data_IF_145320999107
#
_entry.id   IF_145320999107
#
_cell.length_a   1.000
_cell.length_b   1.000
_cell.length_c   1.000
_cell.angle_alpha   90.00
_cell.angle_beta   90.00
_cell.angle_gamma   90.00
#
_symmetry.space_group_name_H-M   'P 1'
#
loop_
_entity.id
_entity.type
_entity.pdbx_description
1 polymer ?
#
# COMPACT_ATOMS: atom_id res chain seq x y z
N UNK A 1 -62.46 22.96 -19.25
CA UNK A 1 -61.14 22.65 -19.63
C UNK A 1 -60.41 22.94 -18.51
N UNK A 2 -59.75 21.37 -18.18
CA UNK A 2 -58.91 21.66 -16.70
C UNK A 2 -57.39 21.48 -17.57
N UNK A 3 -56.55 22.27 -16.52
CA UNK A 3 -55.44 22.38 -16.75
C UNK A 3 -54.44 21.91 -15.77
N UNK A 4 -54.61 20.18 -15.69
CA UNK A 4 -53.61 19.85 -15.60
C UNK A 4 -51.68 20.28 -15.16
N UNK A 5 -51.05 20.96 -14.55
CA UNK A 5 -49.48 20.55 -14.44
C UNK A 5 -49.07 20.00 -13.74
N UNK A 6 -48.14 19.03 -14.63
CA UNK A 6 -47.33 18.02 -14.32
C UNK A 6 -45.89 18.66 -13.54
N UNK A 7 -45.79 18.64 -12.75
CA UNK A 7 -44.26 18.74 -11.87
C UNK A 7 -43.35 17.85 -12.22
N UNK A 8 -42.55 17.89 -12.34
CA UNK A 8 -41.69 17.12 -13.23
C UNK A 8 -40.77 17.21 -11.30
N UNK A 9 -41.02 15.97 -10.65
CA UNK A 9 -40.39 15.58 -9.48
C UNK A 9 -38.73 15.36 -9.81
N UNK A 10 -37.95 16.65 -9.21
CA UNK A 10 -36.88 16.69 -8.71
C UNK A 10 -36.31 15.32 -8.17
N UNK A 11 -35.72 14.34 -8.84
CA UNK A 11 -35.29 12.70 -7.95
C UNK A 11 -34.29 13.20 -6.97
N UNK A 12 -34.76 13.66 -5.95
CA UNK A 12 -33.82 13.62 -4.55
C UNK A 12 -32.97 11.46 -4.93
N UNK A 13 -31.74 12.25 -5.31
CA UNK A 13 -30.60 10.78 -5.12
C UNK A 13 -30.84 10.24 -3.29
N UNK A 14 -31.39 9.43 -3.18
CA UNK A 14 -31.58 8.69 -1.80
C UNK A 14 -30.04 8.70 -1.06
N UNK A 15 -30.18 9.55 -0.07
CA UNK A 15 -28.94 9.87 0.82
C UNK A 15 -29.46 8.44 1.33
N UNK A 16 -28.22 7.75 1.28
CA UNK A 16 -27.88 5.81 1.69
C UNK A 16 -27.32 6.66 3.29
N UNK A 17 -28.12 6.94 4.35
CA UNK A 17 -28.01 7.22 6.01
C UNK A 17 -27.08 5.92 6.28
N UNK A 18 -27.03 4.95 5.70
CA UNK A 18 -26.68 3.43 6.68
C UNK A 18 -24.69 3.57 6.37
N UNK A 19 -24.41 4.63 5.62
CA UNK A 19 -22.98 4.15 5.41
C UNK A 19 -21.91 5.22 5.19
N UNK A 20 -22.42 6.20 6.29
CA UNK A 20 -21.67 7.58 6.18
C UNK A 20 -19.71 7.54 6.67
N UNK A 21 -19.30 6.32 7.17
CA UNK A 21 -18.52 6.07 7.83
C UNK A 21 -17.31 5.58 6.29
N UNK A 22 -18.48 5.11 5.80
CA UNK A 22 -17.67 4.36 3.94
C UNK A 22 -17.40 5.59 3.09
N UNK A 23 -18.49 6.65 3.00
CA UNK A 23 -18.65 7.77 2.89
C UNK A 23 -17.43 8.68 3.11
N UNK A 24 -17.31 8.99 4.36
CA UNK A 24 -16.05 9.75 4.26
C UNK A 24 -14.77 9.34 4.11
N UNK A 25 -14.94 7.97 4.17
CA UNK A 25 -13.13 7.12 3.60
C UNK A 25 -13.17 7.34 2.47
N UNK A 26 -14.22 7.19 1.40
CA UNK A 26 -14.04 7.46 -0.21
C UNK A 26 -13.78 8.83 0.08
N UNK A 27 -14.10 9.85 0.29
CA UNK A 27 -13.95 10.98 0.29
C UNK A 27 -12.35 11.82 0.83
N UNK A 28 -12.15 10.61 1.86
CA UNK A 28 -10.61 10.64 2.29
C UNK A 28 -10.01 10.25 1.60
N UNK A 29 -10.03 9.54 0.34
CA UNK A 29 -9.30 8.60 -0.56
C UNK A 29 -9.26 9.69 -1.65
N UNK A 30 -9.89 10.71 -2.14
CA UNK A 30 -10.14 11.41 -3.07
C UNK A 30 -9.54 12.47 -3.26
N UNK A 31 -9.44 12.96 -1.52
CA UNK A 31 -8.64 14.26 -1.19
C UNK A 31 -7.20 14.05 -1.07
N UNK A 32 -7.32 12.51 -0.49
CA UNK A 32 -5.87 12.16 -0.41
C UNK A 32 -4.81 12.50 -1.94
N UNK A 33 -5.65 11.67 -3.30
CA UNK A 33 -4.99 11.74 -4.48
C UNK A 33 -4.70 13.13 -4.73
N UNK A 34 -5.97 13.84 -4.85
CA UNK A 34 -5.55 15.33 -5.20
C UNK A 34 -4.73 16.25 -3.94
N UNK A 35 -4.58 16.33 -2.92
CA UNK A 35 -3.98 17.15 -2.71
C UNK A 35 -2.92 16.45 -1.19
N UNK A 36 -2.51 15.21 -1.32
CA UNK A 36 -1.92 14.29 -0.35
C UNK A 36 -2.53 13.81 0.73
N UNK A 37 -1.86 13.11 1.95
CA UNK A 37 -2.40 12.74 3.29
C UNK A 37 -2.63 14.25 4.22
N UNK A 38 -1.66 15.04 4.26
CA UNK A 38 -1.23 16.22 4.55
C UNK A 38 -2.30 17.76 4.43
N UNK A 39 -3.06 17.55 3.01
CA UNK A 39 -3.36 18.44 2.38
C UNK A 39 -4.92 19.07 2.66
N UNK A 40 -5.54 17.70 2.95
CA UNK A 40 -7.44 18.19 4.01
C UNK A 40 -7.84 18.53 5.13
N UNK A 41 -8.60 19.27 5.52
CA UNK A 41 -9.10 19.47 6.79
C UNK A 41 -10.34 18.39 6.99
N UNK A 42 -11.01 17.92 8.58
CA UNK A 42 -12.11 16.94 8.68
C UNK A 42 -13.00 17.82 8.30
N UNK A 43 -13.10 19.00 8.25
CA UNK A 43 -14.36 19.38 7.41
C UNK A 43 -14.38 19.27 5.36
N UNK A 44 -13.22 19.62 5.13
CA UNK A 44 -12.95 18.86 3.92
C UNK A 44 -13.74 17.36 3.68
N UNK A 45 -13.48 16.31 3.86
CA UNK A 45 -13.97 15.11 3.83
C UNK A 45 -15.30 15.60 4.33
N UNK A 46 -16.04 15.78 5.11
CA UNK A 46 -17.65 15.63 5.45
C UNK A 46 -18.15 16.82 4.19
N UNK A 47 -17.81 17.61 3.83
CA UNK A 47 -18.32 18.63 2.47
C UNK A 47 -17.90 17.37 1.23
N UNK A 48 -17.16 16.89 1.33
CA UNK A 48 -16.36 16.07 0.09
C UNK A 48 -17.45 14.67 0.25
N UNK A 49 -18.17 14.45 1.45
CA UNK A 49 -18.92 13.47 1.49
C UNK A 49 -20.17 14.10 1.73
N UNK A 50 -20.73 15.32 1.49
CA UNK A 50 -22.13 15.59 1.41
C UNK A 50 -22.42 15.50 2.52
N UNK A 51 -22.03 15.83 3.65
CA UNK A 51 -22.51 16.09 4.79
C UNK A 51 -22.17 17.33 5.92
N UNK A 52 -23.34 17.59 6.66
CA UNK A 52 -22.84 18.36 7.89
C UNK A 52 -21.56 18.67 8.38
N UNK A 53 -20.43 19.45 8.88
CA UNK A 53 -19.04 19.27 9.50
C UNK A 53 -19.27 18.51 10.57
N UNK A 54 -20.69 18.21 11.23
CA UNK A 54 -20.81 17.82 12.57
C UNK A 54 -20.88 16.15 12.37
N UNK A 55 -21.31 16.01 11.37
CA UNK A 55 -21.48 14.83 11.45
C UNK A 55 -20.25 13.62 11.00
N UNK A 56 -19.37 13.82 10.84
CA UNK A 56 -18.29 12.90 11.01
C UNK A 56 -17.78 12.60 12.27
N UNK A 57 -18.09 13.23 12.94
CA UNK A 57 -17.82 13.11 14.66
C UNK A 57 -18.55 11.86 15.18
N UNK A 58 -19.47 11.21 14.79
CA UNK A 58 -20.34 10.13 14.97
C UNK A 58 -19.32 9.04 14.76
N UNK A 59 -18.50 8.97 13.89
CA UNK A 59 -17.57 7.85 13.18
C UNK A 59 -16.21 8.26 13.28
N UNK A 60 -15.73 8.94 13.61
CA UNK A 60 -14.63 9.14 13.87
C UNK A 60 -14.24 10.71 14.87
N UNK A 61 -13.45 10.39 15.66
CA UNK A 61 -13.32 11.51 17.07
C UNK A 61 -12.26 12.67 16.18
N UNK A 62 -11.55 12.71 14.63
CA UNK A 62 -10.77 13.84 14.64
C UNK A 62 -10.26 12.93 13.02
N UNK A 63 -9.31 14.33 12.20
CA UNK A 63 -9.04 13.79 11.10
C UNK A 63 -8.20 12.65 11.01
N UNK A 64 -7.50 11.95 12.55
CA UNK A 64 -5.81 11.33 12.50
C UNK A 64 -6.61 10.03 12.87
N UNK A 65 -7.89 10.26 13.25
CA UNK A 65 -8.44 9.02 13.21
C UNK A 65 -9.68 8.29 12.27
N UNK A 66 -9.70 9.19 11.05
CA UNK A 66 -9.83 8.48 9.52
C UNK A 66 -8.75 8.83 8.66
N UNK A 67 -7.64 9.11 8.97
CA UNK A 67 -6.50 8.70 8.13
C UNK A 67 -5.92 7.01 8.49
N UNK A 68 -6.31 7.38 9.94
CA UNK A 68 -5.48 6.07 10.62
C UNK A 68 -6.60 4.23 10.18
N UNK A 69 -8.26 4.56 9.79
CA UNK A 69 -8.76 3.85 9.09
C UNK A 69 -8.64 3.81 7.86
N UNK A 70 -8.18 4.48 6.77
CA UNK A 70 -7.79 4.52 5.17
C UNK A 70 -6.53 3.71 5.61
N UNK A 71 -5.42 3.72 6.54
CA UNK A 71 -4.26 3.37 6.40
C UNK A 71 -4.72 1.84 6.78
N UNK A 72 -5.26 1.71 8.24
CA UNK A 72 -5.50 -0.01 8.29
C UNK A 72 -6.13 -0.53 7.23
N UNK A 73 -7.42 -0.04 6.23
CA UNK A 73 -7.93 -1.01 4.91
C UNK A 73 -6.40 -0.64 4.22
N UNK A 74 -5.47 0.03 4.19
CA UNK A 74 -4.87 0.28 2.62
C UNK A 74 -3.36 -1.00 3.08
N UNK A 75 -3.06 -1.26 4.53
CA UNK A 75 -2.45 -2.82 5.45
C UNK A 75 -3.63 -3.82 5.15
N UNK A 76 -4.48 -3.91 5.13
CA UNK A 76 -5.43 -4.76 5.20
C UNK A 76 -5.00 -5.59 3.28
N UNK A 77 -5.57 -4.36 2.28
CA UNK A 77 -5.49 -5.07 1.06
C UNK A 77 -3.96 -5.13 0.60
N UNK A 78 -3.16 -4.57 1.10
CA UNK A 78 -1.96 -5.16 0.82
C UNK A 78 -1.55 -5.97 1.16
N UNK A 79 -1.99 -6.32 2.41
CA UNK A 79 -1.70 -7.72 3.13
C UNK A 79 -2.01 -8.64 1.54
N UNK A 80 -3.26 -8.76 1.41
CA UNK A 80 -3.80 -9.81 0.76
C UNK A 80 -3.00 -9.88 -0.68
N UNK A 81 -3.00 -8.81 -1.14
CA UNK A 81 -2.03 -8.62 -2.36
C UNK A 81 -0.81 -9.55 -2.22
N UNK A 82 0.06 -8.82 -0.75
CA UNK A 82 1.16 -9.92 -0.94
C UNK A 82 1.47 -10.89 -0.61
N UNK A 83 0.34 -11.55 0.30
CA UNK A 83 0.14 -13.23 0.42
C UNK A 83 -0.05 -13.68 -0.57
N UNK A 84 -1.37 -13.28 -1.76
CA UNK A 84 -1.48 -14.15 -3.10
C UNK A 84 -0.81 -14.17 -3.76
N UNK A 85 0.53 -13.26 -4.12
CA UNK A 85 1.56 -12.94 -5.06
C UNK A 85 2.38 -14.48 -4.19
N UNK A 86 2.59 -14.67 -3.05
CA UNK A 86 3.71 -15.18 -2.37
C UNK A 86 3.24 -16.99 -2.11
N UNK A 87 1.58 -17.10 -2.13
CA UNK A 87 1.58 -18.18 -2.65
C UNK A 87 1.70 -19.63 -1.79
N UNK A 88 2.21 -19.07 -0.82
CA UNK A 88 2.97 -20.61 0.14
C UNK A 88 4.06 -20.66 -0.64
N UNK A 89 4.73 -20.13 -1.32
CA UNK A 89 6.15 -20.13 -2.02
C UNK A 89 6.44 -20.92 -3.17
N UNK A 90 4.68 -21.10 -3.80
CA UNK A 90 4.58 -21.99 -4.89
C UNK A 90 4.55 -20.63 -5.98
N UNK A 91 5.26 -21.71 -7.47
CA UNK A 91 5.79 -23.00 -7.42
C UNK A 91 7.20 -23.18 -7.50
N UNK A 92 7.95 -22.33 -7.06
CA UNK A 92 9.30 -22.01 -6.57
C UNK A 92 9.40 -20.57 -5.61
N UNK A 93 9.58 -20.93 -4.58
CA UNK A 93 9.78 -19.55 -3.64
C UNK A 93 11.04 -18.60 -4.07
N UNK A 94 11.66 -18.69 -5.01
CA UNK A 94 12.71 -17.43 -5.46
C UNK A 94 11.75 -16.66 -6.19
N UNK A 95 10.80 -17.23 -7.90
CA UNK A 95 9.83 -16.67 -8.32
C UNK A 95 8.46 -16.04 -7.66
N UNK A 96 7.97 -16.93 -6.06
CA UNK A 96 7.40 -16.09 -5.68
C UNK A 96 7.66 -15.02 -5.03
N UNK A 97 8.66 -14.65 -4.58
CA UNK A 97 9.39 -13.44 -3.85
C UNK A 97 9.13 -12.43 -5.02
N UNK A 98 9.89 -13.20 -6.12
CA UNK A 98 9.64 -12.38 -6.93
C UNK A 98 8.02 -11.46 -7.13
N UNK A 99 7.48 -12.61 -7.31
CA UNK A 99 6.14 -12.19 -7.13
C UNK A 99 5.86 -10.96 -6.51
N UNK A 100 5.98 -11.61 -4.59
CA UNK A 100 5.96 -10.25 -3.80
C UNK A 100 6.18 -9.31 -3.91
N UNK A 101 7.34 -8.56 -4.56
CA UNK A 101 8.09 -7.76 -5.36
C UNK A 101 7.26 -7.02 -5.92
N UNK A 102 6.99 -7.38 -7.19
CA UNK A 102 6.22 -7.09 -8.19
C UNK A 102 5.37 -6.62 -7.91
N UNK A 103 4.20 -7.56 -6.81
CA UNK A 103 2.95 -6.58 -6.04
C UNK A 103 3.19 -5.43 -5.50
N UNK A 104 4.50 -5.11 -4.56
CA UNK A 104 4.67 -4.59 -3.80
C UNK A 104 4.68 -3.46 -4.84
N UNK A 105 5.26 -3.16 -5.77
CA UNK A 105 5.18 -2.16 -6.36
C UNK A 105 3.88 -1.56 -6.90
N UNK A 106 3.45 -2.92 -8.16
CA UNK A 106 1.91 -2.58 -7.98
C UNK A 106 1.00 -1.77 -7.23
N UNK A 107 0.94 -2.23 -6.28
CA UNK A 107 0.26 -1.84 -5.08
C UNK A 107 0.53 -0.21 -5.16
N UNK A 108 1.65 0.33 -5.04
CA UNK A 108 2.05 1.44 -4.80
C UNK A 108 1.64 2.33 -5.80
N UNK A 109 1.37 1.74 -7.18
CA UNK A 109 1.11 2.55 -8.75
C UNK A 109 -0.97 2.53 -8.72
N UNK A 110 -1.18 1.27 -8.21
CA UNK A 110 -2.39 1.18 -8.74
C UNK A 110 -3.46 1.61 -7.56
N UNK A 111 -3.46 1.97 -6.04
CA UNK A 111 -3.42 2.48 -4.90
C UNK A 111 -2.71 3.18 -4.01
N UNK A 112 -2.37 4.68 -5.36
CA UNK A 112 -1.70 5.39 -4.52
C UNK A 112 -2.01 6.18 -3.25
N UNK A 113 -3.25 6.14 -3.05
CA UNK A 113 -3.77 7.24 -1.97
C UNK A 113 -3.99 6.07 -0.75
N UNK A 114 -3.89 4.92 -0.71
CA UNK A 114 -3.64 4.11 0.24
C UNK A 114 -2.48 3.91 0.36
N UNK A 115 -1.59 3.87 -0.20
CA UNK A 115 -0.11 3.82 -0.15
C UNK A 115 0.63 5.12 0.59
N UNK A 116 0.12 6.43 0.35
CA UNK A 116 0.19 7.51 0.79
C UNK A 116 -0.47 7.51 2.28
N UNK A 117 -1.47 7.14 2.04
CA UNK A 117 -2.24 7.23 4.01
C UNK A 117 -1.33 6.54 4.51
N UNK A 118 -0.72 5.08 3.97
CA UNK A 118 0.13 4.30 5.01
C UNK A 118 1.73 4.65 5.66
N UNK A 119 1.85 5.74 4.33
CA UNK A 119 3.51 5.45 4.69
C UNK A 119 4.21 7.14 4.87
N UNK A 120 2.85 8.27 4.42
CA UNK A 120 3.43 9.37 4.47
C UNK A 120 2.76 10.43 5.28
N UNK A 121 1.36 10.13 5.62
CA UNK A 121 0.26 10.36 6.83
C UNK A 121 1.10 11.00 7.91
N UNK A 122 2.08 10.40 7.95
CA UNK A 122 2.84 10.80 9.85
C UNK A 122 2.15 9.93 10.75
N UNK A 123 1.34 8.97 10.74
CA UNK A 123 0.67 8.37 11.68
C UNK A 123 1.74 7.88 12.86
N UNK A 124 1.57 7.58 13.75
CA UNK A 124 2.22 6.32 14.73
C UNK A 124 0.96 5.27 14.81
N UNK A 125 2.17 4.40 14.26
CA UNK A 125 1.38 3.27 14.38
C UNK A 125 0.86 2.88 15.31
N UNK A 126 1.13 2.84 16.74
CA UNK A 126 0.94 2.56 18.18
C UNK A 126 -0.47 3.56 18.51
N UNK A 127 -0.68 4.79 17.68
CA UNK A 127 -2.06 5.03 18.10
C UNK A 127 -3.23 4.59 17.74
N UNK A 128 -3.41 3.37 16.61
CA UNK A 128 -4.43 2.82 16.80
C UNK A 128 -4.74 0.81 17.14
N UNK A 129 -4.39 0.56 17.60
CA UNK A 129 -4.00 -1.22 17.77
C UNK A 129 -4.78 -2.03 16.52
N UNK A 130 -5.65 -1.38 16.10
CA UNK A 130 -6.20 -2.46 14.36
C UNK A 130 -5.14 -2.04 13.24
N UNK A 131 -4.75 -0.82 13.26
CA UNK A 131 -3.77 0.07 12.37
C UNK A 131 -2.18 -0.95 12.92
N UNK A 132 -2.09 -0.88 13.68
CA UNK A 132 -0.88 -1.69 14.09
C UNK A 132 -0.76 -2.76 13.66
N UNK A 133 -1.75 -3.58 14.06
CA UNK A 133 -2.33 -5.54 13.82
C UNK A 133 -2.18 -5.11 12.21
N UNK A 134 -2.65 -4.55 11.45
CA UNK A 134 -2.49 -4.42 10.04
C UNK A 134 -1.43 -4.25 9.64
N UNK A 135 -0.80 -3.39 10.25
CA UNK A 135 0.96 -3.08 9.53
C UNK A 135 1.30 -4.58 9.84
N UNK A 136 1.24 -5.02 11.20
CA UNK A 136 2.41 -6.19 11.76
C UNK A 136 1.92 -7.15 10.63
N UNK A 137 0.90 -8.03 10.32
CA UNK A 137 0.36 -8.48 9.50
C UNK A 137 0.95 -8.54 7.82
N UNK A 138 0.76 -7.67 7.09
CA UNK A 138 1.47 -7.22 6.14
C UNK A 138 2.95 -7.12 6.23
N UNK A 139 3.62 -6.33 6.50
CA UNK A 139 4.90 -7.14 7.36
C UNK A 139 5.51 -8.81 7.28
N UNK A 140 4.65 -9.31 7.90
CA UNK A 140 4.65 -10.22 8.37
C UNK A 140 5.19 -11.46 7.11
N UNK A 141 4.11 -10.87 5.71
CA UNK A 141 4.15 -11.58 4.78
C UNK A 141 5.38 -11.72 4.08
N UNK A 142 6.90 -10.77 4.22
CA UNK A 142 7.51 -10.47 3.63
C UNK A 142 8.40 -11.04 4.91
N UNK A 143 8.30 -11.03 5.64
CA UNK A 143 8.91 -11.92 6.83
C UNK A 143 8.42 -13.95 6.66
N UNK A 144 7.74 -14.60 6.37
CA UNK A 144 7.66 -15.66 6.36
C UNK A 144 8.29 -15.87 4.96
N UNK A 145 8.29 -14.91 3.50
CA UNK A 145 9.12 -15.47 2.68
C UNK A 145 10.91 -15.74 2.75
N UNK A 146 11.52 -14.32 3.68
CA UNK A 146 12.49 -14.57 3.80
C UNK A 146 12.73 -15.88 4.74
N UNK A 147 11.98 -15.98 5.61
CA UNK A 147 12.18 -17.65 6.74
C UNK A 147 12.40 -18.47 5.78
N UNK A 148 12.12 -18.57 4.80
CA UNK A 148 11.58 -20.10 3.86
C UNK A 148 12.99 -20.02 3.05
N UNK A 149 13.79 -18.45 2.76
CA UNK A 149 14.78 -18.47 1.72
C UNK A 149 15.91 -18.42 3.07
N UNK A 150 16.24 -18.43 3.90
CA UNK A 150 16.94 -18.40 5.12
C UNK A 150 16.78 -20.01 5.24
N UNK A 151 15.54 -20.91 5.33
CA UNK A 151 15.63 -22.14 5.83
C UNK A 151 16.54 -23.28 4.59
N UNK A 152 16.18 -22.80 3.14
CA UNK A 152 17.48 -23.62 2.37
C UNK A 152 18.70 -23.27 2.67
N UNK A 153 19.34 -22.32 3.22
CA UNK A 153 20.77 -21.85 3.51
C UNK A 153 21.39 -23.05 4.29
N UNK A 154 22.45 -23.09 4.49
CA UNK A 154 23.46 -23.98 5.36
C UNK A 154 23.58 -23.17 6.66
N UNK A 155 23.24 -23.62 8.07
CA UNK A 155 23.28 -23.21 9.05
C UNK A 155 24.39 -21.77 9.23
N UNK A 156 25.32 -21.81 8.64
CA UNK A 156 26.70 -20.83 9.03
C UNK A 156 26.12 -20.01 8.25
N UNK A 157 25.38 -19.96 6.89
CA UNK A 157 25.44 -18.89 5.91
C UNK A 157 23.82 -18.38 6.37
N UNK A 158 23.18 -18.58 7.03
CA UNK A 158 21.88 -18.13 7.34
C UNK A 158 21.85 -16.31 7.91
N UNK A 159 21.66 -15.54 7.74
CA UNK A 159 21.04 -14.16 7.69
C UNK A 159 20.21 -14.26 8.52
N UNK A 160 20.12 -13.40 9.67
CA UNK A 160 18.50 -12.97 10.09
C UNK A 160 17.53 -12.90 8.99
N UNK A 161 16.37 -13.36 9.22
CA UNK A 161 15.46 -13.62 8.57
C UNK A 161 14.64 -12.08 8.49
N UNK A 162 14.32 -11.32 9.81
CA UNK A 162 14.26 -10.28 10.05
C UNK A 162 15.34 -9.13 9.25
N UNK A 163 16.43 -9.28 9.24
CA UNK A 163 17.51 -8.21 8.48
C UNK A 163 17.10 -8.37 6.97
N UNK A 164 17.17 -9.69 6.40
CA UNK A 164 16.48 -9.86 4.79
C UNK A 164 15.55 -8.93 4.66
N UNK A 165 14.53 -9.19 5.68
CA UNK A 165 12.78 -8.82 5.14
C UNK A 165 12.85 -7.13 5.20
N UNK A 166 13.90 -6.31 5.98
CA UNK A 166 13.95 -5.07 6.47
C UNK A 166 14.15 -4.86 5.02
N UNK A 167 16.31 -5.34 5.03
CA UNK A 167 16.61 -4.98 3.49
C UNK A 167 15.49 -4.78 2.37
N UNK A 168 14.94 -6.09 2.08
CA UNK A 168 14.23 -6.35 0.96
C UNK A 168 12.98 -5.11 1.08
N UNK A 169 12.16 -5.11 2.10
CA UNK A 169 11.38 -4.04 1.85
C UNK A 169 11.61 -2.49 2.12
N UNK A 170 12.94 -2.15 2.77
CA UNK A 170 13.69 -0.72 2.32
C UNK A 170 14.41 -0.45 0.86
N UNK A 171 14.40 -1.47 0.03
CA UNK A 171 15.01 -1.82 -1.72
C UNK A 171 13.46 -1.31 -2.31
N UNK A 172 12.33 -2.30 -1.97
CA UNK A 172 11.23 -2.22 -2.63
C UNK A 172 10.28 -0.72 -2.36
N UNK A 173 10.19 -0.49 -1.00
CA UNK A 173 9.85 1.01 -0.55
C UNK A 173 10.42 2.43 -0.98
N UNK A 174 11.82 2.20 -1.24
CA UNK A 174 12.27 3.32 -2.12
C UNK A 174 12.04 3.20 -3.17
N UNK A 175 11.97 2.10 -3.85
CA UNK A 175 11.90 2.13 -5.61
C UNK A 175 10.56 2.81 -5.90
N UNK A 176 9.43 2.28 -5.22
CA UNK A 176 8.01 2.51 -5.09
C UNK A 176 7.61 3.98 -4.53
N UNK A 177 8.22 4.55 -3.83
CA UNK A 177 8.85 5.87 -3.42
C UNK A 177 9.36 7.15 -4.39
N UNK A 178 10.50 6.58 -5.36
CA UNK A 178 10.93 7.38 -6.21
C UNK A 178 10.02 7.30 -7.55
N UNK A 179 9.18 6.38 -7.68
CA UNK A 179 8.60 6.71 -8.50
C UNK A 179 7.06 6.91 -8.57
N UNK A 180 6.35 6.90 -7.53
CA UNK A 180 4.97 7.20 -6.63
C UNK A 180 5.15 9.06 -7.41
N UNK A 181 5.86 9.68 -6.71
CA UNK A 181 5.79 11.16 -6.88
C UNK A 181 6.03 11.84 -8.14
N UNK A 182 5.98 11.04 -9.16
CA UNK A 182 6.10 11.95 -10.74
C UNK A 182 7.61 12.23 -11.17
N UNK A 183 8.60 12.18 -10.49
CA UNK A 183 10.14 12.06 -9.81
C UNK A 183 10.54 11.66 -11.16
N UNK A 184 9.77 9.94 -11.55
CA UNK A 184 10.57 9.16 -12.72
C UNK A 184 9.85 9.97 -14.26
N UNK A 185 8.96 10.60 -14.03
CA UNK A 185 8.58 12.03 -15.16
C UNK A 185 9.57 12.75 -15.73
N UNK A 186 9.98 13.27 -14.30
CA UNK A 186 11.29 14.54 -14.50
C UNK A 186 12.55 14.16 -14.75
N UNK A 187 12.92 12.51 -13.94
CA UNK A 187 14.30 11.97 -14.38
C UNK A 187 13.62 10.60 -15.08
N UNK A 188 13.95 10.74 -16.37
CA UNK A 188 13.50 9.26 -17.57
C UNK A 188 14.94 8.75 -17.12
N UNK A 189 15.09 7.79 -16.05
CA UNK A 189 15.60 6.57 -15.54
C UNK A 189 16.11 5.84 -17.06
N UNK A 190 16.46 5.08 -16.82
CA UNK A 190 16.68 4.22 -17.72
C UNK A 190 16.01 2.49 -17.59
N UNK A 191 15.50 2.48 -16.49
CA UNK A 191 14.83 1.46 -16.33
C UNK A 191 13.42 1.49 -15.81
N UNK A 192 12.85 0.54 -15.38
CA UNK A 192 10.80 0.16 -14.98
C UNK A 192 11.63 0.25 -13.55
N UNK A 193 10.40 0.65 -12.77
CA UNK A 193 10.39 0.17 -11.08
C UNK A 193 11.00 -1.45 -10.47
N UNK A 194 10.16 -2.11 -11.55
CA UNK A 194 10.52 -3.40 -11.85
C UNK A 194 12.33 -4.49 -12.13
N UNK A 195 12.17 -3.54 -13.27
CA UNK A 195 13.74 -3.86 -13.73
C UNK A 195 14.81 -3.93 -12.36
N UNK A 196 14.59 -2.29 -11.80
CA UNK A 196 15.48 -1.70 -10.71
C UNK A 196 15.38 -2.66 -9.57
N UNK A 197 14.29 -3.44 -9.09
CA UNK A 197 14.04 -4.27 -7.87
C UNK A 197 14.56 -5.38 -7.93
N UNK A 198 14.41 -6.55 -9.64
CA UNK A 198 14.73 -7.03 -9.77
C UNK A 198 16.53 -7.37 -10.00
N UNK A 199 16.99 -6.58 -10.32
CA UNK A 199 18.27 -6.21 -10.64
C UNK A 199 18.96 -6.06 -9.02
N UNK A 200 18.80 -5.44 -8.23
CA UNK A 200 18.89 -4.79 -7.06
C UNK A 200 18.49 -5.95 -5.60
N UNK A 201 17.73 -6.76 -6.03
CA UNK A 201 17.69 -7.77 -5.26
C UNK A 201 18.48 -9.31 -5.98
N UNK A 202 18.97 -9.33 -6.88
CA UNK A 202 19.80 -10.12 -7.47
C UNK A 202 21.20 -9.80 -7.17
N UNK A 203 21.85 -8.40 -6.91
CA UNK A 203 22.83 -7.85 -6.02
C UNK A 203 22.87 -8.37 -4.91
N UNK A 204 21.83 -8.35 -3.84
CA UNK A 204 21.38 -8.64 -2.41
C UNK A 204 21.80 -10.24 -2.32
N UNK A 205 21.24 -10.96 -3.20
CA UNK A 205 21.02 -12.65 -3.34
C UNK A 205 22.57 -13.15 -3.87
N UNK A 206 23.02 -12.65 -4.45
CA UNK A 206 24.62 -13.27 -4.82
C UNK A 206 25.64 -12.64 -3.30
N UNK A 207 25.38 -11.31 -3.35
CA UNK A 207 26.32 -11.25 -2.26
C UNK A 207 26.24 -12.10 -0.49
N UNK A 208 24.94 -12.77 -0.77
CA UNK A 208 24.75 -13.66 0.69
C UNK A 208 25.41 -15.08 -0.28
N UNK A 209 25.61 -14.94 -1.41
CA UNK A 209 25.69 -16.94 -2.12
C UNK A 209 25.00 -17.29 -1.77
N UNK A 210 23.51 -17.07 -2.29
CA UNK A 210 22.23 -17.79 -2.38
C UNK A 210 22.09 -18.02 -3.89
N UNK A 211 22.41 -17.39 -4.57
CA UNK A 211 22.48 -17.49 -6.03
C UNK A 211 23.93 -17.29 -6.86
N UNK A 212 24.35 -18.35 -7.52
CA UNK A 212 25.59 -18.54 -7.99
C UNK A 212 25.53 -17.30 -8.73
N UNK A 213 27.12 -16.93 -9.06
CA UNK A 213 27.66 -15.54 -10.26
C UNK A 213 27.37 -16.40 -11.90
N UNK A 214 27.03 -15.69 -12.63
CA UNK A 214 27.00 -16.38 -14.20
C UNK A 214 28.39 -16.61 -14.36
N UNK A 215 28.21 -17.61 -14.99
CA UNK A 215 29.91 -17.96 -15.94
C UNK A 215 30.66 -16.87 -16.15
N UNK A 216 31.97 -16.59 -15.80
CA UNK A 216 32.77 -15.74 -16.53
C UNK A 216 32.83 -16.04 -18.09
N UNK A 217 32.46 -15.44 -18.42
CA UNK A 217 32.94 -15.10 -20.03
C UNK A 217 34.21 -15.06 -20.45
N UNK A 218 34.62 -16.12 -20.51
CA UNK A 218 35.81 -16.11 -21.00
C UNK A 218 36.45 -14.98 -22.01
N UNK A 219 36.83 -13.84 -22.40
CA UNK A 219 37.52 -13.03 -23.10
C UNK A 219 38.74 -13.47 -23.49
#
# INVERSE_FOLDING_TARGET
>A
MSWSRDDPATGRRGYHHGNLREALIRAALDLIAEKGPAGFTFADAARSAGVSSAAPYRHFRDRQALLADVARRGFELFEERLDRAWNGGRPDPFVAFENVGRAYLAFAREEPSFYSAMFEAGLALDSDPGLREAADRAFAVLRRAADTFCARLPSDRRPPALMMSLHLWALAHGIASLFARGDGGRRRLPMTPEELLEAGVLVYLRGLSLIDDPPKSDR
#
